data_IF_007016807492
#
_entry.id   IF_007016807492
#
_cell.length_a   1.000
_cell.length_b   1.000
_cell.length_c   1.000
_cell.angle_alpha   90.00
_cell.angle_beta   90.00
_cell.angle_gamma   90.00
#
_symmetry.space_group_name_H-M   'P 1'
#
loop_
_entity.id
_entity.type
_entity.pdbx_description
1 polymer ?
#
# COMPACT_ATOMS: atom_id res chain seq x y z
N UNK A 1 3.70 -13.06 17.66
CA UNK A 1 4.18 -11.93 16.86
C UNK A 1 4.63 -10.54 16.94
N UNK A 2 5.77 -9.92 16.56
CA UNK A 2 7.04 -9.04 17.11
C UNK A 2 6.38 -7.94 16.15
N UNK A 3 6.03 -6.91 17.10
CA UNK A 3 5.91 -5.12 16.73
C UNK A 3 6.69 -4.76 16.12
N UNK A 4 6.35 -4.28 14.88
CA UNK A 4 7.04 -3.18 13.89
C UNK A 4 7.21 -1.89 14.24
N UNK A 5 7.59 -1.12 14.45
CA UNK A 5 7.50 0.62 14.51
C UNK A 5 8.61 1.22 12.91
N UNK A 6 7.56 1.73 12.51
CA UNK A 6 7.79 2.77 11.50
C UNK A 6 7.39 3.89 11.53
N UNK A 7 8.22 5.16 11.11
CA UNK A 7 7.45 6.50 10.76
C UNK A 7 6.19 6.46 9.84
N UNK A 8 5.42 6.85 10.16
CA UNK A 8 3.86 7.26 9.37
C UNK A 8 4.12 7.38 7.60
N UNK A 9 5.14 8.21 7.50
CA UNK A 9 5.54 8.31 5.71
C UNK A 9 6.12 7.41 5.24
N UNK A 10 6.53 6.72 5.85
CA UNK A 10 7.35 5.40 5.56
C UNK A 10 6.37 4.15 4.78
N UNK A 11 5.78 4.23 5.76
CA UNK A 11 3.87 3.78 5.60
C UNK A 11 3.31 3.99 4.37
N UNK A 12 3.14 5.12 4.09
CA UNK A 12 2.41 5.96 3.58
C UNK A 12 3.35 5.70 2.39
N UNK A 13 4.40 6.04 2.30
CA UNK A 13 5.10 5.42 0.96
C UNK A 13 5.24 4.17 0.52
N UNK A 14 5.12 2.85 1.64
CA UNK A 14 5.12 1.70 0.50
C UNK A 14 3.66 1.43 0.37
N UNK A 15 2.75 2.27 0.23
CA UNK A 15 1.38 2.20 0.20
C UNK A 15 0.97 2.87 -0.88
N UNK A 16 1.19 4.17 -1.13
CA UNK A 16 0.98 4.84 -2.47
C UNK A 16 -0.18 5.80 -1.67
N UNK A 17 0.32 6.31 -0.51
CA UNK A 17 -0.93 6.78 -0.01
C UNK A 17 -0.65 8.20 0.45
N UNK A 18 -1.66 8.75 1.17
CA UNK A 18 -1.36 10.44 1.89
C UNK A 18 -1.15 10.04 3.31
N UNK A 19 -0.33 10.41 3.85
CA UNK A 19 0.53 10.84 5.07
C UNK A 19 -0.93 10.56 6.54
N UNK A 20 -1.70 11.18 5.74
CA UNK A 20 -2.87 11.54 6.55
C UNK A 20 -4.02 10.63 7.26
N UNK A 21 -4.09 10.22 5.48
CA UNK A 21 -5.21 8.65 5.37
C UNK A 21 -4.54 7.43 6.55
N UNK A 22 -3.40 7.39 6.75
CA UNK A 22 -2.25 6.34 6.95
C UNK A 22 -2.66 6.89 8.75
N UNK A 23 -2.28 7.99 8.96
CA UNK A 23 -2.61 8.90 10.72
C UNK A 23 -4.14 8.12 10.76
N UNK A 24 -4.90 8.61 10.37
CA UNK A 24 -6.05 8.42 10.70
C UNK A 24 -6.66 7.01 10.79
N UNK A 25 -6.35 5.81 10.34
CA UNK A 25 -6.52 4.75 10.77
C UNK A 25 -5.49 4.25 11.91
N UNK A 26 -4.41 5.08 11.87
CA UNK A 26 -3.92 4.03 12.84
C UNK A 26 -3.64 5.00 14.85
N UNK A 27 -4.53 5.83 14.13
CA UNK A 27 -5.30 6.36 15.71
C UNK A 27 -6.56 6.18 15.89
N UNK A 28 -7.27 5.54 15.49
CA UNK A 28 -8.78 4.88 15.87
C UNK A 28 -8.74 3.69 15.58
N UNK A 29 -8.93 3.32 16.92
CA UNK A 29 -8.93 1.51 16.85
C UNK A 29 -10.21 0.81 16.44
N UNK A 30 -11.22 1.75 16.50
CA UNK A 30 -12.55 1.70 15.85
C UNK A 30 -12.35 0.94 13.68
N UNK A 31 -11.69 2.22 13.03
CA UNK A 31 -11.79 2.13 12.20
C UNK A 31 -10.66 1.42 11.71
N UNK A 32 -9.65 1.03 12.22
CA UNK A 32 -8.80 -0.34 12.30
C UNK A 32 -9.34 -1.45 12.32
N UNK A 33 -10.36 -2.05 13.29
CA UNK A 33 -11.54 -2.91 13.50
C UNK A 33 -12.47 -3.06 12.04
N UNK A 34 -13.00 -1.85 12.24
CA UNK A 34 -14.28 -1.51 10.77
C UNK A 34 -13.52 -2.12 9.41
N UNK A 35 -12.07 -1.93 9.48
CA UNK A 35 -11.40 -2.06 8.01
C UNK A 35 -11.17 -3.95 8.10
N UNK A 36 -10.28 -3.78 9.08
CA UNK A 36 -10.84 -5.55 9.43
C UNK A 36 -11.57 -6.40 9.50
N UNK A 37 -12.76 -6.21 9.73
CA UNK A 37 -14.54 -6.72 9.50
C UNK A 37 -14.58 -6.81 8.10
N UNK A 38 -14.27 -5.56 7.54
CA UNK A 38 -14.55 -5.49 5.77
C UNK A 38 -13.81 -6.41 5.02
N UNK A 39 -12.75 -6.45 5.31
CA UNK A 39 -11.25 -6.94 4.82
C UNK A 39 -11.41 -8.58 5.03
N UNK A 40 -12.18 -9.26 6.14
CA UNK A 40 -12.40 -10.57 6.88
C UNK A 40 -12.35 -11.52 5.72
N UNK A 41 -13.89 -11.11 4.88
CA UNK A 41 -14.28 -11.67 3.56
C UNK A 41 -13.17 -12.28 2.52
N UNK A 42 -11.90 -11.65 2.66
CA UNK A 42 -11.04 -12.42 1.52
C UNK A 42 -10.09 -12.98 2.64
N UNK A 43 -10.36 -12.78 3.76
CA UNK A 43 -8.72 -14.21 4.90
C UNK A 43 -9.65 -15.27 5.28
N UNK A 44 -8.66 -16.24 5.13
CA UNK A 44 -9.27 -17.73 5.66
C UNK A 44 -8.53 -17.56 7.35
N UNK A 45 -9.08 -16.13 7.90
CA UNK A 45 -8.52 -15.53 9.20
C UNK A 45 -9.56 -15.65 9.77
N UNK A 46 -9.70 -16.12 11.29
CA UNK A 46 -10.69 -16.43 11.95
C UNK A 46 -11.38 -14.64 13.00
N UNK A 47 -12.60 -14.14 13.16
CA UNK A 47 -12.75 -12.93 13.34
C UNK A 47 -11.80 -12.35 14.78
N UNK A 48 -12.67 -13.56 16.01
CA UNK A 48 -12.10 -13.23 16.87
C UNK A 48 -10.46 -13.35 17.31
N UNK A 49 -9.91 -13.84 16.24
CA UNK A 49 -8.00 -13.77 16.61
C UNK A 49 -8.05 -12.40 16.26
N UNK A 50 -8.45 -11.99 14.97
CA UNK A 50 -8.54 -11.08 14.28
C UNK A 50 -8.41 -9.55 14.77
N UNK A 51 -9.64 -9.49 15.43
CA UNK A 51 -10.20 -8.69 16.74
C UNK A 51 -8.99 -8.33 17.59
N UNK A 52 -9.03 -9.56 18.38
CA UNK A 52 -7.50 -9.23 19.74
C UNK A 52 -6.36 -8.97 19.42
N UNK A 53 -5.94 -9.18 18.25
CA UNK A 53 -4.57 -8.89 17.90
C UNK A 53 -4.59 -7.57 17.63
N UNK A 54 -5.81 -6.46 16.93
CA UNK A 54 -5.98 -5.16 16.14
C UNK A 54 -5.94 -4.75 18.29
N UNK A 55 -6.85 -5.38 19.20
CA UNK A 55 -7.17 -4.93 20.80
C UNK A 55 -5.75 -4.70 21.38
N UNK A 56 -4.94 -5.57 21.62
CA UNK A 56 -3.45 -6.22 21.62
C UNK A 56 -2.62 -4.86 21.25
N UNK A 57 -2.37 -4.82 20.16
CA UNK A 57 -1.25 -3.70 19.27
C UNK A 57 -1.92 -2.65 19.44
N UNK A 58 -3.40 -1.89 20.06
CA UNK A 58 -3.52 -0.26 19.87
C UNK A 58 -2.89 0.06 20.63
N UNK A 59 -2.06 -0.94 21.86
CA UNK A 59 -1.72 -0.02 22.53
C UNK A 59 -0.03 0.82 22.04
N UNK A 60 0.09 2.75 22.07
CA UNK A 60 0.66 3.50 22.28
C UNK A 60 1.62 3.29 21.00
N UNK A 61 1.16 4.18 19.72
CA UNK A 61 2.06 4.36 18.72
C UNK A 61 2.37 5.80 19.20
N UNK A 62 3.38 6.41 18.89
CA UNK A 62 4.07 7.61 19.25
C UNK A 62 3.52 8.25 17.83
N UNK A 63 3.41 9.65 17.96
CA UNK A 63 2.92 10.85 16.90
C UNK A 63 3.84 11.02 15.79
N UNK A 64 3.36 10.66 14.60
CA UNK A 64 4.45 10.09 13.68
C UNK A 64 5.28 9.16 13.36
N UNK A 65 4.52 7.83 14.36
CA UNK A 65 5.05 6.66 13.92
C UNK A 65 3.77 5.97 13.86
N UNK A 66 4.04 4.58 12.99
CA UNK A 66 2.85 3.19 13.05
C UNK A 66 2.63 1.98 13.44
N UNK A 67 2.65 1.04 13.82
CA UNK A 67 2.68 -0.46 13.90
C UNK A 67 2.44 -0.54 12.74
N UNK A 68 3.68 -1.09 11.95
CA UNK A 68 3.17 -1.51 10.34
C UNK A 68 2.42 -3.02 10.78
N UNK A 69 2.90 -4.00 11.18
CA UNK A 69 1.88 -5.28 12.09
C UNK A 69 0.88 -4.90 12.05
N UNK A 70 0.00 -4.33 13.05
CA UNK A 70 -1.23 -3.51 13.37
C UNK A 70 -1.91 -3.19 11.72
N UNK A 71 -0.85 -2.65 10.92
CA UNK A 71 -1.40 -2.21 9.63
C UNK A 71 -2.14 -3.73 8.55
N UNK A 72 -0.70 -4.44 8.64
CA UNK A 72 -0.94 -5.67 7.89
C UNK A 72 -2.24 -6.55 8.65
N UNK A 73 -2.40 -6.67 10.02
CA UNK A 73 -3.16 -7.50 10.54
C UNK A 73 -4.99 -6.39 10.15
N UNK A 74 -4.71 -5.50 10.02
CA UNK A 74 -6.25 -4.80 9.53
C UNK A 74 -6.38 -4.79 8.21
N UNK A 75 -5.58 -4.69 7.17
CA UNK A 75 -5.67 -4.81 5.65
C UNK A 75 -5.10 -5.99 4.98
N UNK A 76 -4.08 -6.70 5.28
CA UNK A 76 -3.09 -7.52 4.79
C UNK A 76 -2.64 -8.60 5.72
N UNK A 77 -3.13 -9.59 6.17
CA UNK A 77 -2.84 -10.49 6.75
C UNK A 77 -2.21 -11.36 6.24
N UNK A 78 -2.54 -11.66 5.20
CA UNK A 78 -1.63 -12.61 3.92
C UNK A 78 0.11 -12.23 4.42
N UNK A 79 0.28 -10.70 4.25
CA UNK A 79 1.24 -10.10 4.03
C UNK A 79 2.20 -10.22 5.74
N UNK A 80 1.27 -10.69 6.51
CA UNK A 80 1.59 -10.17 8.12
C UNK A 80 3.50 -11.35 8.36
N UNK A 81 2.97 -12.31 7.69
CA UNK A 81 4.69 -13.75 7.45
C UNK A 81 5.06 -12.87 6.98
N UNK A 82 5.54 -12.17 5.98
CA UNK A 82 6.28 -12.12 4.66
C UNK A 82 7.41 -10.86 5.61
N UNK A 83 8.09 -11.27 5.76
CA UNK A 83 9.37 -10.72 6.50
C UNK A 83 9.94 -9.15 5.71
N UNK A 84 10.00 -10.06 4.47
CA UNK A 84 10.30 -8.96 3.25
C UNK A 84 9.54 -7.84 3.18
N UNK A 85 7.68 -8.36 2.92
CA UNK A 85 6.98 -7.25 3.27
C UNK A 85 7.17 -5.98 4.55
N UNK A 86 7.03 -6.83 5.54
CA UNK A 86 7.71 -5.95 6.98
C UNK A 86 8.69 -5.52 6.59
N UNK A 87 9.11 -5.64 6.28
CA UNK A 87 10.95 -4.88 6.17
C UNK A 87 10.46 -3.30 4.52
N UNK A 88 9.93 -4.11 3.39
CA UNK A 88 9.32 -3.04 2.52
C UNK A 88 8.92 -1.67 3.52
N UNK A 89 7.92 -2.53 4.09
CA UNK A 89 6.76 -1.10 4.73
C UNK A 89 7.15 -0.75 5.53
N UNK A 90 8.37 -0.88 6.27
CA UNK A 90 9.03 -0.56 7.52
C UNK A 90 9.64 0.39 6.88
N UNK A 91 10.47 0.15 5.81
CA UNK A 91 11.89 1.05 5.28
C UNK A 91 11.00 1.88 4.56
N UNK A 92 9.79 1.88 3.95
CA UNK A 92 9.40 2.69 2.76
C UNK A 92 9.08 2.41 1.54
N UNK A 93 9.51 1.72 1.26
CA UNK A 93 10.09 0.93 -0.24
C UNK A 93 8.76 0.76 -0.66
N UNK A 94 8.78 1.99 -1.79
CA UNK A 94 7.53 1.76 -2.80
C UNK A 94 7.17 0.22 -3.13
N UNK A 95 6.15 0.13 -2.97
CA UNK A 95 5.62 -1.22 -3.36
C UNK A 95 4.07 -1.50 -4.06
N UNK A 96 2.93 -0.46 -3.02
CA UNK A 96 1.27 -0.42 -3.55
C UNK A 96 1.46 0.61 -4.03
N UNK A 97 -0.10 1.05 -4.83
CA UNK A 97 -0.44 2.09 -5.58
C UNK A 97 -1.84 1.83 -5.82
N UNK A 98 -2.73 3.27 -6.05
CA UNK A 98 -4.16 3.41 -5.98
C UNK A 98 -3.97 2.84 -7.97
N UNK A 99 -5.12 1.93 -7.66
CA UNK A 99 -5.69 1.51 -9.12
C UNK A 99 -5.92 2.76 -10.32
N UNK A 100 -6.18 3.73 -9.70
CA UNK A 100 -6.32 5.17 -10.20
C UNK A 100 -5.18 5.35 -10.72
N UNK A 101 -4.49 5.58 -10.39
CA UNK A 101 -2.67 6.32 -10.57
C UNK A 101 -2.38 5.61 -11.26
N UNK A 102 -2.55 4.03 -11.04
CA UNK A 102 -1.98 2.57 -11.77
C UNK A 102 -2.19 2.76 -13.37
N UNK A 103 -3.85 3.25 -13.41
CA UNK A 103 -4.58 3.53 -14.93
C UNK A 103 -3.49 4.53 -15.98
N UNK A 104 -3.71 5.37 -15.15
CA UNK A 104 -2.78 6.88 -16.26
C UNK A 104 -1.48 6.49 -16.35
N UNK A 105 -0.58 5.74 -15.44
CA UNK A 105 0.90 5.30 -15.46
C UNK A 105 1.05 3.92 -16.51
N UNK A 106 0.12 3.43 -16.49
CA UNK A 106 0.12 1.88 -16.96
C UNK A 106 -0.89 1.74 -18.50
N UNK A 107 -1.71 2.83 -18.85
CA UNK A 107 -2.25 3.13 -19.95
C UNK A 107 -3.78 1.83 -19.40
N UNK A 108 -3.42 1.38 -19.11
CA UNK A 108 -4.80 0.11 -18.60
C UNK A 108 -5.67 0.50 -17.80
N UNK A 109 -7.30 0.15 -17.87
CA UNK A 109 -7.98 0.86 -17.13
C UNK A 109 -8.26 0.49 -16.03
N UNK A 110 -8.68 1.32 -15.04
CA UNK A 110 -8.98 0.57 -13.72
C UNK A 110 -10.09 -0.35 -13.65
N UNK A 111 -10.94 -0.38 -14.55
CA UNK A 111 -12.39 -1.50 -14.39
C UNK A 111 -11.09 -2.89 -14.77
N UNK A 112 -10.34 -2.82 -15.62
CA UNK A 112 -9.80 -3.85 -16.23
C UNK A 112 -8.33 -4.44 -15.00
N UNK A 113 -8.03 -3.08 -14.28
CA UNK A 113 -6.95 -3.89 -12.86
C UNK A 113 -8.03 -4.16 -11.51
N UNK A 114 -9.02 -3.56 -11.59
CA UNK A 114 -9.92 -4.11 -10.48
C UNK A 114 -10.58 -5.57 -10.85
N UNK A 115 -10.78 -5.90 -12.00
CA UNK A 115 -10.73 -7.28 -12.67
C UNK A 115 -10.37 -8.28 -12.45
N UNK A 116 -9.07 -8.10 -12.24
CA UNK A 116 -7.64 -9.16 -12.62
C UNK A 116 -6.76 -9.13 -10.90
N UNK A 117 -7.37 -8.18 -9.93
CA UNK A 117 -7.07 -7.44 -8.73
C UNK A 117 -7.61 -8.72 -7.68
N UNK A 118 -6.57 -9.89 -7.28
CA UNK A 118 -7.06 -10.36 -6.10
C UNK A 118 -6.39 -10.10 -4.29
N UNK A 119 -7.45 -10.13 -3.86
CA UNK A 119 -6.92 -9.61 -2.27
C UNK A 119 -7.09 -10.97 -1.19
N UNK A 120 -5.51 -11.33 -0.81
CA UNK A 120 -5.47 -12.34 -0.17
C UNK A 120 -4.06 -12.87 -0.73
N UNK A 121 -3.24 -14.36 -0.55
CA UNK A 121 -2.48 -14.70 -0.80
C UNK A 121 -2.08 -14.29 -2.06
N UNK A 122 -0.43 -14.12 -2.78
CA UNK A 122 -0.49 -14.44 -3.75
C UNK A 122 -0.94 -15.34 -4.91
N UNK A 123 -0.97 -15.08 -5.93
CA UNK A 123 -1.41 -15.78 -6.90
C UNK A 123 -0.92 -15.77 -7.97
N UNK A 124 -0.47 -16.87 -9.30
CA UNK A 124 0.19 -16.70 -10.10
C UNK A 124 -0.49 -16.18 -11.31
N UNK A 125 0.36 -15.04 -11.91
CA UNK A 125 -0.32 -14.43 -12.87
C UNK A 125 -1.38 -13.69 -12.05
N UNK A 126 -1.65 -13.14 -10.96
CA UNK A 126 -3.05 -12.67 -10.67
C UNK A 126 -2.28 -10.99 -9.99
N UNK A 127 -2.95 -9.87 -10.48
CA UNK A 127 -2.47 -8.97 -10.00
C UNK A 127 -3.14 -8.44 -8.23
N UNK A 128 -2.01 -8.64 -7.41
CA UNK A 128 -1.89 -8.84 -6.03
C UNK A 128 -2.61 -7.11 -5.57
N UNK A 129 -3.53 -7.62 -4.68
CA UNK A 129 -4.47 -6.11 -3.97
C UNK A 129 -4.74 -6.35 -2.58
N UNK A 130 -4.64 -4.72 -2.05
CA UNK A 130 -4.91 -4.71 -0.73
C UNK A 130 -6.14 -3.65 -0.84
N UNK A 131 -6.97 -3.74 0.14
CA UNK A 131 -8.26 -2.42 -0.10
C UNK A 131 -8.01 -2.05 1.22
N UNK A 132 -8.14 -0.52 1.33
CA UNK A 132 -8.22 0.11 2.31
C UNK A 132 -9.03 1.25 1.65
N UNK A 133 -10.21 0.70 2.46
CA UNK A 133 -11.74 0.89 2.76
C UNK A 133 -12.34 0.92 0.90
N UNK A 134 -12.35 2.17 0.43
CA UNK A 134 -13.01 2.11 -0.77
C UNK A 134 -11.78 2.35 -1.89
N UNK A 135 -10.37 2.41 -1.39
CA UNK A 135 -9.34 2.34 -2.78
C UNK A 135 -9.24 0.85 -2.78
N UNK A 136 -8.46 0.90 -3.64
CA UNK A 136 -7.78 -0.36 -4.22
C UNK A 136 -6.71 0.16 -4.57
N UNK A 137 -5.74 -0.81 -3.62
CA UNK A 137 -4.25 -0.62 -3.79
C UNK A 137 -3.90 -1.97 -4.72
N UNK A 138 -3.25 -2.05 -5.96
CA UNK A 138 -2.93 -2.80 -6.72
C UNK A 138 -1.16 -3.17 -6.32
N UNK A 139 0.03 -4.31 -6.38
CA UNK A 139 1.23 -4.13 -6.55
C UNK A 139 1.89 -3.54 -7.33
N UNK A 140 2.77 -2.51 -7.80
CA UNK A 140 3.03 -2.48 -8.99
C UNK A 140 4.33 -3.14 -9.96
N UNK A 141 4.59 -3.91 -9.10
CA UNK A 141 5.47 -5.27 -9.89
C UNK A 141 4.62 -5.95 -10.76
N UNK A 142 3.69 -6.64 -10.35
CA UNK A 142 2.33 -7.41 -11.05
C UNK A 142 1.80 -6.66 -11.99
N UNK A 143 1.82 -5.37 -12.42
CA UNK A 143 1.46 -4.67 -13.18
C UNK A 143 2.25 -5.07 -14.16
N UNK A 144 3.60 -4.54 -13.43
CA UNK A 144 5.20 -4.14 -15.06
C UNK A 144 4.98 -5.38 -15.17
N UNK A 145 4.77 -6.27 -14.41
CA UNK A 145 4.83 -7.63 -15.50
C UNK A 145 4.35 -7.85 -16.24
N UNK A 146 2.66 -8.00 -16.14
CA UNK A 146 1.96 -8.02 -16.99
C UNK A 146 1.41 -7.45 -17.97
N UNK A 147 1.31 -5.97 -17.89
CA UNK A 147 1.52 -4.58 -18.87
C UNK A 147 2.69 -4.11 -19.15
N UNK A 148 3.64 -4.50 -19.27
CA UNK A 148 5.02 -3.81 -19.64
C UNK A 148 4.79 -2.91 -21.01
N UNK A 149 5.03 -1.52 -19.96
CA UNK A 149 5.03 -0.27 -20.94
C UNK A 149 6.20 -0.61 -22.01
N UNK A 150 5.99 -0.93 -23.53
CA UNK A 150 6.75 -0.82 -24.21
C UNK A 150 7.99 -0.12 -24.26
N UNK A 151 7.70 1.38 -23.86
CA UNK A 151 8.78 2.46 -24.14
C UNK A 151 9.05 2.47 -22.27
N UNK A 152 8.97 1.40 -21.56
CA UNK A 152 9.41 1.15 -20.10
C UNK A 152 9.81 0.27 -19.30
N UNK A 153 9.96 -0.77 -20.06
CA UNK A 153 10.11 -2.29 -19.74
C UNK A 153 11.49 -2.26 -18.98
N UNK A 154 12.41 -1.66 -18.27
CA UNK A 154 13.59 -1.65 -17.57
C UNK A 154 12.73 -1.98 -15.97
N UNK A 155 13.00 -3.60 -15.84
CA UNK A 155 13.20 -3.95 -14.58
C UNK A 155 13.67 -3.00 -13.26
N UNK A 156 12.99 -2.17 -12.72
CA UNK A 156 12.85 -1.44 -11.52
C UNK A 156 13.18 0.06 -11.44
N UNK A 157 12.84 0.33 -12.62
CA UNK A 157 13.41 1.55 -12.83
C UNK A 157 12.56 2.75 -11.89
N UNK A 158 13.84 3.27 -11.42
CA UNK A 158 13.46 4.35 -9.90
C UNK A 158 12.50 5.65 -10.62
N UNK A 159 12.37 5.58 -11.53
CA UNK A 159 11.62 6.57 -12.47
C UNK A 159 10.44 6.86 -12.66
N UNK A 160 10.29 5.60 -12.31
CA UNK A 160 8.21 5.09 -12.38
C UNK A 160 8.37 5.09 -11.03
N UNK A 161 8.69 4.70 -10.30
CA UNK A 161 8.47 5.10 -8.79
C UNK A 161 8.23 6.99 -8.42
N UNK A 162 9.41 7.48 -9.29
CA UNK A 162 9.41 9.09 -9.20
C UNK A 162 7.97 9.59 -9.49
N UNK A 163 7.44 9.39 -10.94
CA UNK A 163 6.52 9.41 -11.13
C UNK A 163 5.07 9.32 -10.47
N UNK A 164 5.30 7.95 -10.03
CA UNK A 164 4.12 7.66 -8.39
C UNK A 164 4.13 8.31 -8.36
N UNK A 165 5.37 8.91 -6.85
CA UNK A 165 5.71 9.93 -6.12
C UNK A 165 4.56 11.23 -6.39
N UNK A 166 5.14 11.57 -7.47
CA UNK A 166 4.43 13.00 -8.11
C UNK A 166 3.04 13.25 -8.37
N UNK A 167 2.24 11.93 -8.69
CA UNK A 167 1.32 11.68 -8.71
C UNK A 167 0.40 12.43 -7.21
N UNK A 168 1.50 11.64 -6.29
CA UNK A 168 0.28 11.08 -5.17
C UNK A 168 0.85 12.91 -4.05
N UNK A 169 1.75 13.38 -4.72
CA UNK A 169 2.04 14.68 -3.84
C UNK A 169 1.01 16.19 -4.73
N UNK A 170 0.52 15.68 -5.28
CA UNK A 170 -0.64 17.04 -5.37
C UNK A 170 -0.11 18.27 -5.94
N UNK A 171 0.19 18.56 -7.17
CA UNK A 171 0.57 20.12 -6.99
C UNK A 171 2.04 20.67 -6.07
N UNK A 172 2.69 20.57 -6.15
CA UNK A 172 3.76 21.81 -6.33
C UNK A 172 4.91 21.79 -7.64
N UNK A 173 4.44 23.04 -8.65
CA UNK A 173 5.28 23.36 -9.40
C UNK A 173 6.62 24.37 -8.70
N UNK A 174 7.45 24.16 -9.48
CA UNK A 174 8.31 25.25 -9.46
C UNK A 174 9.95 24.81 -8.72
N UNK A 175 11.31 24.24 -9.52
CA UNK A 175 11.84 25.41 -9.75
C UNK A 175 12.41 25.35 -11.13
N UNK A 176 12.07 26.58 -12.12
CA UNK A 176 12.68 27.03 -12.97
C UNK A 176 13.93 27.74 -12.70
N UNK A 177 14.85 26.77 -13.45
CA UNK A 177 16.31 27.74 -13.84
C UNK A 177 16.45 27.02 -15.26
N UNK A 178 16.63 27.71 -16.02
CA UNK A 178 16.67 28.61 -16.19
C UNK A 178 18.35 28.75 -16.82
N UNK A 179 18.88 29.23 -18.06
CA UNK A 179 20.09 29.36 -19.08
C UNK A 179 20.88 28.22 -18.89
N UNK A 180 20.76 27.27 -20.00
CA UNK A 180 21.34 28.17 -21.37
C UNK A 180 22.30 28.76 -21.53
N UNK A 181 23.43 28.08 -22.13
CA UNK A 181 24.90 29.20 -22.06
C UNK A 181 26.33 28.37 -20.95
#
# INVERSE_FOLDING_TARGET
MKKVIARTKNLALYLGLDVETVSRFMRNGMLLKEAAERNLIHYAVDKDVLMAAIDREMQRSARGYVNVTLWFVAFAPWLLHSSVEVKRAAAGVPTWMKASDIAEIFDVSAKTLSRNAVIGPEQPHAISAVRVRRTLLCRVSDIAERYPRRDRVIKGDPRIWRDCQKINSGFTWNFRHGNES
#
